data_IF_674406008221
#
_entry.id   IF_674406008221
#
_cell.length_a   1.000
_cell.length_b   1.000
_cell.length_c   1.000
_cell.angle_alpha   90.00
_cell.angle_beta   90.00
_cell.angle_gamma   90.00
#
_symmetry.space_group_name_H-M   'P 1'
#
loop_
_entity.id
_entity.type
_entity.pdbx_description
1 polymer ?
#
# COMPACT_ATOMS: atom_id res chain seq x y z
N UNK A 1 13.00 -2.09 19.25
CA UNK A 1 12.43 -1.05 19.63
C UNK A 1 11.93 0.48 18.84
N UNK A 2 10.70 1.03 18.19
CA UNK A 2 10.31 1.97 17.26
C UNK A 2 8.86 2.00 17.00
N UNK A 3 8.28 1.91 17.68
CA UNK A 3 6.47 1.66 17.91
C UNK A 3 6.05 3.16 17.32
N UNK A 4 6.23 3.32 15.73
CA UNK A 4 5.27 4.59 15.16
C UNK A 4 4.03 3.93 15.28
N UNK A 5 3.22 4.86 15.63
CA UNK A 5 1.94 5.12 15.22
C UNK A 5 1.42 4.70 13.87
N UNK A 6 0.65 3.38 13.45
CA UNK A 6 0.14 3.96 12.24
C UNK A 6 -0.57 5.05 12.12
N UNK A 7 -0.20 5.92 11.39
CA UNK A 7 -0.76 6.98 11.39
C UNK A 7 -0.99 7.61 10.06
N UNK A 8 -2.45 8.20 9.64
CA UNK A 8 -2.79 8.78 8.99
C UNK A 8 -2.35 10.31 8.85
N UNK A 9 -1.16 10.88 8.04
CA UNK A 9 -0.92 11.68 7.53
C UNK A 9 -1.41 12.58 6.17
N UNK A 10 -1.91 13.94 6.51
CA UNK A 10 -2.80 14.75 5.02
C UNK A 10 -1.68 15.35 4.80
N UNK A 11 -1.04 14.64 3.59
CA UNK A 11 0.24 15.60 3.48
C UNK A 11 -0.04 16.53 2.22
N UNK A 12 -0.88 17.50 2.16
CA UNK A 12 -0.23 18.76 1.03
C UNK A 12 1.18 19.19 1.50
N UNK A 13 2.25 18.46 0.34
CA UNK A 13 2.86 19.21 -0.34
C UNK A 13 4.39 19.16 0.65
N UNK A 14 4.75 18.54 1.62
CA UNK A 14 5.79 17.70 2.15
C UNK A 14 7.10 17.53 1.67
N UNK A 15 7.96 17.43 1.35
CA UNK A 15 9.06 17.12 0.60
C UNK A 15 9.50 16.17 1.78
N UNK A 16 9.81 15.22 1.27
CA UNK A 16 10.88 14.23 1.28
C UNK A 16 9.49 13.15 1.98
N UNK A 17 8.40 12.67 1.43
CA UNK A 17 7.60 11.39 1.35
C UNK A 17 8.15 11.01 0.35
N UNK A 18 7.92 9.09 -0.05
CA UNK A 18 7.85 8.26 -1.12
C UNK A 18 7.00 9.00 -1.93
N UNK A 19 7.13 8.88 -3.10
CA UNK A 19 6.05 9.68 -4.17
C UNK A 19 6.14 11.17 -4.50
N UNK A 20 6.55 11.58 -3.45
CA UNK A 20 6.65 12.93 -3.58
C UNK A 20 7.41 13.62 -5.13
N UNK A 21 8.29 12.72 -5.52
CA UNK A 21 9.06 12.79 -7.24
C UNK A 21 7.73 13.46 -7.89
N UNK A 22 6.73 12.58 -8.70
CA UNK A 22 5.85 12.58 -9.62
C UNK A 22 5.49 14.07 -9.29
N UNK A 23 4.96 14.62 -8.17
CA UNK A 23 4.33 15.63 -7.54
C UNK A 23 4.87 16.88 -8.09
N UNK A 24 6.01 16.85 -7.59
CA UNK A 24 6.98 17.90 -7.46
C UNK A 24 6.95 18.43 -9.50
N UNK A 25 6.85 17.91 -10.30
CA UNK A 25 7.20 18.53 -11.37
C UNK A 25 5.53 18.38 -12.44
N UNK A 26 4.56 17.89 -11.52
CA UNK A 26 2.76 17.83 -11.65
C UNK A 26 1.95 18.56 -11.17
N UNK A 27 2.42 19.91 -10.46
CA UNK A 27 1.27 20.85 -9.66
C UNK A 27 0.09 20.86 -9.95
N UNK A 28 -0.50 20.55 -11.15
CA UNK A 28 -2.07 20.35 -11.57
C UNK A 28 -2.78 19.03 -10.93
N UNK A 29 -2.00 18.22 -10.75
CA UNK A 29 -2.67 17.35 -10.37
C UNK A 29 -2.74 17.01 -8.75
N UNK A 30 -3.95 16.58 -8.84
CA UNK A 30 -4.49 16.52 -7.08
C UNK A 30 -3.33 15.63 -6.38
N UNK A 31 -3.06 16.03 -5.16
CA UNK A 31 -2.17 15.64 -4.44
C UNK A 31 -2.29 14.63 -3.75
N UNK A 32 -1.51 13.49 -3.14
CA UNK A 32 -1.63 12.45 -2.37
C UNK A 32 -2.24 13.15 -1.42
N UNK A 33 -4.04 12.84 -0.70
CA UNK A 33 -4.45 13.25 0.15
C UNK A 33 -4.68 13.13 1.29
N UNK A 34 -4.35 11.51 1.25
CA UNK A 34 -4.01 11.13 2.38
C UNK A 34 -2.71 9.86 2.51
N UNK A 35 -1.80 9.68 3.23
CA UNK A 35 -0.96 8.88 3.39
C UNK A 35 -0.70 8.52 4.67
N UNK A 36 -0.62 7.00 4.58
CA UNK A 36 -0.59 6.15 5.62
C UNK A 36 1.07 5.47 5.90
N UNK A 37 1.59 5.82 7.20
CA UNK A 37 3.06 5.03 7.20
C UNK A 37 2.91 3.88 8.68
N UNK A 38 3.64 2.84 8.16
CA UNK A 38 3.65 1.78 8.98
C UNK A 38 3.36 0.50 8.46
N UNK A 39 3.27 -0.65 9.29
CA UNK A 39 3.04 -1.99 9.20
C UNK A 39 2.11 -2.05 9.11
N UNK A 40 1.38 -2.55 7.06
CA UNK A 40 0.50 -2.74 6.59
C UNK A 40 -0.34 -3.96 7.64
N UNK A 41 0.18 -4.97 8.25
CA UNK A 41 -0.36 -5.85 9.27
C UNK A 41 -1.36 -5.22 10.05
N UNK A 42 -0.99 -3.68 10.51
CA UNK A 42 -1.63 -3.39 11.33
C UNK A 42 -3.03 -2.67 11.19
N UNK A 43 -3.00 -1.85 9.59
CA UNK A 43 -4.08 -1.21 8.67
C UNK A 43 -5.09 -2.46 8.84
N UNK A 44 -6.58 -1.46 8.74
CA UNK A 44 -7.26 -2.66 7.92
C UNK A 44 -8.31 -1.28 7.20
N UNK A 45 -8.56 -2.16 6.19
CA UNK A 45 -9.57 -1.75 5.16
C UNK A 45 -10.97 -1.07 5.25
N UNK A 46 -11.59 -1.28 6.73
CA UNK A 46 -12.45 0.10 7.43
C UNK A 46 -11.60 1.31 8.24
N UNK A 47 -10.51 1.66 8.27
CA UNK A 47 -9.97 2.61 8.32
C UNK A 47 -9.69 3.03 7.46
N UNK A 48 -9.08 2.56 6.39
CA UNK A 48 -9.16 3.16 5.08
C UNK A 48 -10.47 3.58 4.64
N UNK A 49 -11.43 3.30 4.73
CA UNK A 49 -13.09 3.03 4.49
C UNK A 49 -13.38 4.31 4.85
N UNK A 50 -13.65 4.57 6.30
CA UNK A 50 -13.77 5.17 7.21
C UNK A 50 -12.66 6.53 7.15
N UNK A 51 -12.44 6.97 6.54
CA UNK A 51 -10.71 7.76 6.50
C UNK A 51 -11.17 9.00 5.34
N UNK A 52 -11.83 7.67 4.16
CA UNK A 52 -12.30 7.73 2.63
C UNK A 52 -13.87 8.92 2.81
N UNK A 53 -14.09 8.67 3.47
CA UNK A 53 -16.08 8.72 3.88
C UNK A 53 -16.82 7.77 2.51
N UNK A 54 -15.55 6.33 2.42
CA UNK A 54 -17.00 5.68 1.22
C UNK A 54 -17.07 4.18 1.59
N UNK A 55 -17.50 3.38 0.88
CA UNK A 55 -18.34 2.38 1.36
C UNK A 55 -17.29 1.50 0.64
N UNK A 56 -17.11 -0.11 0.79
CA UNK A 56 -16.90 -1.16 -0.02
C UNK A 56 -17.51 -1.40 -1.41
N UNK A 57 -16.49 -1.50 -2.36
CA UNK A 57 -16.86 -1.56 -3.66
C UNK A 57 -16.61 0.10 -4.32
N UNK A 58 -16.71 1.10 -3.69
CA UNK A 58 -16.75 2.20 -4.45
C UNK A 58 -15.09 2.80 -4.68
N UNK A 59 -14.04 2.26 -3.83
CA UNK A 59 -12.73 2.19 -5.05
C UNK A 59 -12.55 1.99 -5.96
N UNK A 60 -12.13 2.19 -7.36
CA UNK A 60 -12.10 2.04 -8.52
C UNK A 60 -11.09 1.19 -8.50
N UNK A 61 -9.67 1.42 -7.85
CA UNK A 61 -8.53 0.39 -8.58
C UNK A 61 -7.55 0.25 -7.06
N UNK A 62 -6.86 -0.19 -6.38
CA UNK A 62 -6.02 -1.09 -5.79
C UNK A 62 -4.58 -1.25 -6.55
N UNK A 63 -3.46 -0.73 -6.46
CA UNK A 63 -2.56 -0.99 -6.88
C UNK A 63 -0.91 -1.02 -6.72
N UNK A 64 -0.05 -2.45 -6.60
CA UNK A 64 0.90 -2.27 -5.49
C UNK A 64 1.60 -3.05 -6.08
N UNK A 65 3.13 -3.52 -5.43
CA UNK A 65 3.95 -4.07 -5.24
C UNK A 65 4.58 -4.99 -4.15
N UNK A 66 3.69 -5.84 -3.70
CA UNK A 66 4.29 -6.21 -2.54
C UNK A 66 5.98 -7.33 -2.33
N UNK A 67 6.41 -7.19 -1.61
CA UNK A 67 7.94 -7.76 -2.00
C UNK A 67 7.60 -9.34 -1.83
N UNK A 68 8.16 -10.31 -2.75
CA UNK A 68 8.14 -11.49 -2.73
C UNK A 68 9.47 -12.23 -3.22
N UNK A 69 10.22 -11.75 -2.15
CA UNK A 69 11.58 -12.43 -1.81
C UNK A 69 11.78 -13.78 -1.72
N UNK A 70 10.35 -14.50 -1.18
CA UNK A 70 10.89 -15.70 -0.89
C UNK A 70 10.49 -17.08 -2.18
N UNK A 71 9.99 -16.05 -3.20
CA UNK A 71 9.71 -16.37 -4.82
C UNK A 71 10.47 -16.17 -6.22
N UNK A 72 11.12 -15.19 -5.67
CA UNK A 72 12.28 -14.71 -7.30
C UNK A 72 13.57 -15.59 -7.17
N UNK A 73 14.02 -15.80 -8.33
CA UNK A 73 15.34 -16.88 -8.67
C UNK A 73 16.11 -15.89 -7.99
N UNK A 74 16.57 -14.60 -7.78
CA UNK A 74 17.22 -13.92 -7.09
C UNK A 74 17.46 -13.54 -5.92
N UNK A 75 16.14 -14.30 -4.96
CA UNK A 75 16.31 -14.57 -3.54
C UNK A 75 16.42 -15.86 -3.11
N UNK A 76 16.19 -15.89 -1.91
CA UNK A 76 16.64 -16.91 -1.17
C UNK A 76 15.53 -18.48 -1.60
N UNK A 77 15.12 -18.66 -2.25
CA UNK A 77 13.62 -19.47 -2.29
C UNK A 77 13.34 -20.11 -1.31
N UNK A 78 13.64 -19.19 0.13
CA UNK A 78 13.00 -19.75 1.06
C UNK A 78 11.30 -19.45 1.16
N UNK A 79 10.85 -20.43 1.21
CA UNK A 79 9.35 -20.63 1.48
C UNK A 79 8.42 -20.34 3.08
N UNK A 80 9.51 -19.98 4.01
CA UNK A 80 9.50 -19.89 5.15
C UNK A 80 9.46 -18.30 5.24
N UNK A 81 9.69 -17.62 4.27
CA UNK A 81 10.35 -16.54 4.24
C UNK A 81 8.87 -15.68 5.23
N UNK A 82 9.19 -14.66 6.18
CA UNK A 82 7.95 -14.30 6.83
C UNK A 82 7.73 -12.67 5.91
N UNK A 83 8.76 -12.62 5.16
CA UNK A 83 7.93 -11.58 3.79
C UNK A 83 6.81 -11.83 3.06
N UNK A 84 7.26 -13.34 2.64
CA UNK A 84 6.43 -13.99 1.72
C UNK A 84 4.69 -13.20 2.13
N UNK A 85 4.75 -13.21 3.08
CA UNK A 85 3.09 -12.72 4.11
C UNK A 85 2.73 -11.91 3.60
N UNK A 86 3.23 -10.70 3.02
CA UNK A 86 2.73 -9.53 2.65
C UNK A 86 2.15 -9.64 1.35
N UNK A 87 2.39 -10.39 0.52
CA UNK A 87 1.71 -10.75 -0.95
C UNK A 87 0.50 -11.42 -0.09
N UNK A 88 -0.25 -11.90 0.83
CA UNK A 88 -1.32 -12.44 1.76
C UNK A 88 -1.88 -10.95 2.40
N UNK A 89 -1.01 -10.31 2.75
CA UNK A 89 -1.42 -8.83 3.38
C UNK A 89 -2.31 -7.76 2.05
N UNK A 90 -2.03 -7.57 1.01
CA UNK A 90 -1.84 -7.15 -0.12
C UNK A 90 -3.46 -8.04 -0.53
N UNK A 91 -3.55 -8.88 -0.81
CA UNK A 91 -4.88 -9.73 -0.66
C UNK A 91 -5.86 -9.47 0.42
N UNK A 92 -5.31 -9.18 1.59
CA UNK A 92 -6.53 -9.28 2.61
C UNK A 92 -7.20 -7.64 2.29
N UNK A 93 -6.47 -6.46 2.16
CA UNK A 93 -6.50 -5.36 1.87
C UNK A 93 -7.57 -5.73 0.54
N UNK A 94 -7.28 -6.49 -0.63
CA UNK A 94 -8.36 -6.43 -1.48
C UNK A 94 -9.56 -7.05 -0.89
N UNK A 95 -9.51 -7.80 -0.20
CA UNK A 95 -10.68 -8.47 -0.08
C UNK A 95 -11.88 -7.57 0.99
N UNK A 96 -11.16 -6.52 2.27
CA UNK A 96 -11.55 -5.93 2.83
C UNK A 96 -12.11 -4.54 2.13
N UNK A 97 -11.24 -3.96 1.12
CA UNK A 97 -11.75 -2.99 0.39
C UNK A 97 -12.82 -3.02 -0.60
N UNK A 98 -12.95 -4.56 -1.17
CA UNK A 98 -13.27 -4.44 -2.29
C UNK A 98 -13.53 -3.76 -3.35
N UNK A 99 -12.04 -3.01 -4.01
CA UNK A 99 -12.22 -2.34 -5.02
C UNK A 99 -12.87 -3.07 -6.23
N UNK A 100 -13.47 -1.49 -7.51
CA UNK A 100 -13.83 -2.35 -8.47
C UNK A 100 -12.45 -3.53 -9.70
N UNK A 101 -11.27 -2.61 -9.77
CA UNK A 101 -10.15 -3.37 -10.33
C UNK A 101 -9.03 -3.44 -9.11
N UNK A 102 -8.09 -4.05 -9.45
CA UNK A 102 -6.40 -4.17 -8.97
C UNK A 102 -5.18 -4.77 -9.66
N UNK A 103 -4.10 -4.33 -9.40
CA UNK A 103 -3.02 -4.32 -10.02
C UNK A 103 -2.31 -5.08 -8.52
N UNK A 104 -1.47 -5.77 -9.49
CA UNK A 104 0.00 -6.57 -8.52
C UNK A 104 1.23 -6.63 -9.11
N UNK A 105 2.29 -5.89 -9.12
CA UNK A 105 3.21 -5.86 -10.07
C UNK A 105 4.12 -6.92 -9.50
N UNK A 106 4.86 -8.03 -9.94
CA UNK A 106 6.03 -8.52 -9.67
C UNK A 106 6.81 -8.91 -10.16
N UNK A 107 8.25 -8.90 -9.84
CA UNK A 107 9.39 -9.50 -10.82
C UNK A 107 9.14 -10.87 -11.03
N UNK A 108 9.11 -11.44 -12.34
CA UNK A 108 9.62 -12.52 -13.11
C UNK A 108 10.44 -13.67 -12.34
N UNK A 109 9.96 -14.53 -12.16
CA UNK A 109 10.30 -16.11 -11.39
C UNK A 109 12.00 -15.70 -12.03
#
# INVERSE_FOLDING_TARGET
EHNTPFGLYNNATGSGLAGSGHIKHHPEQAPVRNFWFGDIRKLKGKDILDALGIKKGDLDCVFGGPPCQGFSAAGKQNIADPRNNLVYEYGRMIVELQPKTFVMEEVPA
#
